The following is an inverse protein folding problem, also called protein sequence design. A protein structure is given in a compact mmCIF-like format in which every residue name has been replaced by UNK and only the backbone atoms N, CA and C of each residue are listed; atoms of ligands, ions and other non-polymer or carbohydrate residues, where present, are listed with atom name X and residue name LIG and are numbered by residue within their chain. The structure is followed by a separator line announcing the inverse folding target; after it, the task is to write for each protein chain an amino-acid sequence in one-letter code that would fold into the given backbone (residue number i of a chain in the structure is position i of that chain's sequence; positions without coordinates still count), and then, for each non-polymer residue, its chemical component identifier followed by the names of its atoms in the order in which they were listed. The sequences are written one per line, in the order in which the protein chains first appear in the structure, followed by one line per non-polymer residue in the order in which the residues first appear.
data_IF_115065199640
#
_entry.id   IF_115065199640
#
_cell.length_a   1.000
_cell.length_b   1.000
_cell.length_c   1.000
_cell.angle_alpha   90.00
_cell.angle_beta   90.00
_cell.angle_gamma   90.00
#
_symmetry.space_group_name_H-M   'P 1'
#
loop_
_entity.id
_entity.type
_entity.pdbx_description
1 polymer ?
#
# COMPACT_ATOMS: atom_id res chain seq x y z
N UNK A 1 -1.20 33.77 -1.35
CA UNK A 1 -0.90 32.55 -1.03
C UNK A 1 -0.38 31.67 -2.22
N UNK A 2 0.72 30.76 -1.83
CA UNK A 2 1.33 30.14 -3.09
C UNK A 2 0.54 28.67 -2.72
N UNK A 3 0.55 27.86 -3.90
CA UNK A 3 0.11 26.23 -3.71
C UNK A 3 0.94 25.58 -3.14
N UNK A 4 0.98 24.74 -2.06
CA UNK A 4 2.03 24.13 -1.78
C UNK A 4 2.66 22.37 -2.75
N UNK A 5 3.60 22.98 -3.21
CA UNK A 5 4.66 21.77 -3.85
C UNK A 5 5.13 20.88 -3.36
N UNK A 6 5.43 19.71 -3.29
CA UNK A 6 6.29 19.01 -2.48
C UNK A 6 8.03 19.66 -3.06
N UNK A 7 8.87 19.94 -2.42
CA UNK A 7 10.12 20.42 -2.66
C UNK A 7 11.01 19.04 -3.72
N UNK A 8 10.63 18.14 -3.90
CA UNK A 8 11.26 16.74 -4.51
C UNK A 8 12.85 16.27 -3.68
N UNK A 9 12.86 16.95 -2.54
CA UNK A 9 14.12 16.55 -1.85
C UNK A 9 13.91 15.34 -1.62
N UNK A 10 15.22 14.51 -1.54
CA UNK A 10 15.33 13.03 -0.92
C UNK A 10 16.78 12.69 -0.44
N UNK A 11 16.77 13.08 0.71
CA UNK A 11 18.13 13.16 1.20
C UNK A 11 18.29 11.44 1.32
N UNK A 12 19.78 11.26 1.39
CA UNK A 12 20.51 9.98 1.39
C UNK A 12 19.91 8.68 2.15
N UNK A 13 19.89 8.91 3.26
CA UNK A 13 19.93 8.43 4.64
C UNK A 13 18.46 8.29 4.48
N UNK A 14 17.26 8.79 4.01
CA UNK A 14 15.87 8.56 4.13
C UNK A 14 15.93 7.77 2.85
N UNK A 15 16.52 7.84 1.91
CA UNK A 15 16.19 6.58 0.75
C UNK A 15 16.50 5.29 0.87
N UNK A 16 17.81 5.43 1.64
CA UNK A 16 18.52 3.98 2.35
C UNK A 16 17.58 3.53 3.17
N UNK A 17 16.87 4.19 3.97
CA UNK A 17 15.55 3.76 5.18
C UNK A 17 14.79 3.20 4.55
N UNK A 18 14.23 4.44 3.19
CA UNK A 18 13.08 3.62 2.73
C UNK A 18 13.65 2.31 1.89
N UNK A 19 13.96 2.14 1.15
CA UNK A 19 14.91 0.73 0.34
C UNK A 19 14.96 -0.34 1.23
N UNK A 20 15.18 -0.51 2.59
CA UNK A 20 15.43 -1.31 3.52
C UNK A 20 14.42 -1.97 4.22
N UNK A 21 13.73 -0.42 4.38
CA UNK A 21 12.48 -0.80 4.65
C UNK A 21 11.26 -1.60 3.87
N UNK A 22 11.47 -1.56 2.31
CA UNK A 22 11.42 -2.18 0.82
C UNK A 22 11.22 -3.64 1.51
N UNK A 23 12.48 -4.19 1.53
CA UNK A 23 12.91 -5.59 1.43
C UNK A 23 12.54 -6.27 2.59
N UNK A 24 12.67 -5.64 3.82
CA UNK A 24 12.76 -6.14 4.93
C UNK A 24 11.12 -6.67 5.40
N UNK A 25 10.15 -5.07 5.40
CA UNK A 25 8.72 -5.58 5.33
C UNK A 25 8.15 -6.73 4.29
N UNK A 26 8.90 -6.46 3.04
CA UNK A 26 7.83 -7.50 1.92
C UNK A 26 8.40 -8.62 2.44
N UNK A 27 9.71 -8.88 2.65
CA UNK A 27 10.17 -10.35 2.99
C UNK A 27 9.23 -10.85 4.20
N UNK A 28 9.16 -9.97 5.21
CA UNK A 28 8.25 -10.19 6.41
C UNK A 28 6.74 -10.96 6.09
N UNK A 29 6.42 -9.84 5.52
CA UNK A 29 4.86 -9.94 5.45
C UNK A 29 4.33 -11.02 4.15
N UNK A 30 5.28 -10.95 3.19
CA UNK A 30 4.91 -11.98 2.17
C UNK A 30 5.36 -13.47 2.87
N UNK A 31 6.36 -13.54 3.74
CA UNK A 31 7.03 -14.95 4.18
C UNK A 31 5.47 -15.23 5.25
N UNK A 32 5.00 -13.94 6.34
CA UNK A 32 3.60 -14.64 6.93
C UNK A 32 2.49 -14.71 6.41
N UNK A 33 2.37 -13.70 5.41
CA UNK A 33 1.19 -14.18 4.36
C UNK A 33 1.32 -15.88 3.88
N UNK A 34 2.64 -16.17 3.69
CA UNK A 34 2.56 -17.77 3.13
C UNK A 34 2.43 -18.53 3.97
N UNK A 35 2.61 -18.54 5.37
CA UNK A 35 2.53 -19.15 6.72
C UNK A 35 1.06 -19.43 6.82
N UNK A 36 0.16 -18.58 7.11
CA UNK A 36 -1.34 -18.25 7.28
C UNK A 36 -1.94 -18.65 6.06
N UNK A 37 -1.55 -18.57 5.04
CA UNK A 37 -2.10 -19.09 3.55
C UNK A 37 -1.98 -20.72 3.60
N UNK A 38 -1.37 -21.25 4.61
CA UNK A 38 -1.40 -22.96 4.44
C UNK A 38 -2.47 -22.98 5.26
N UNK A 39 -3.39 -22.38 6.37
CA UNK A 39 -4.15 -22.23 6.85
C UNK A 39 -5.67 -21.73 6.36
N UNK A 40 -5.47 -20.91 5.32
CA UNK A 40 -6.93 -19.92 4.96
C UNK A 40 -6.38 -18.92 3.78
N UNK A 41 -6.51 -18.96 3.00
CA UNK A 41 -6.39 -17.95 1.64
C UNK A 41 -7.70 -17.43 0.80
N UNK A 42 -7.71 -16.44 1.14
CA UNK A 42 -8.47 -15.41 0.50
C UNK A 42 -8.54 -14.77 -0.73
N UNK A 43 -8.68 -14.74 -1.72
CA UNK A 43 -7.91 -14.35 -3.12
C UNK A 43 -8.01 -13.09 -3.06
N UNK A 44 -8.88 -12.37 -2.56
CA UNK A 44 -8.76 -10.57 -2.84
C UNK A 44 -8.27 -10.11 -1.43
N UNK A 45 -8.77 -10.87 -0.66
CA UNK A 45 -8.39 -10.25 0.59
C UNK A 45 -6.70 -9.97 1.24
N UNK A 46 -6.18 -11.12 1.06
CA UNK A 46 -4.83 -11.25 1.21
C UNK A 46 -3.94 -10.14 0.46
N UNK A 47 -3.94 -9.96 -0.99
CA UNK A 47 -3.53 -9.24 -1.78
C UNK A 47 -3.73 -7.75 -0.92
N UNK A 48 -5.31 -7.62 -0.81
CA UNK A 48 -5.20 -5.73 -0.38
C UNK A 48 -4.44 -6.02 1.05
N UNK A 49 -4.86 -6.55 2.50
CA UNK A 49 -3.96 -6.65 3.36
C UNK A 49 -2.08 -6.63 3.32
N UNK A 50 -1.68 -7.17 2.37
CA UNK A 50 -0.54 -6.91 1.78
C UNK A 50 0.11 -6.27 1.61
N UNK A 51 -0.81 -5.46 0.46
CA UNK A 51 -0.42 -4.49 0.19
C UNK A 51 -0.37 -3.01 0.88
N UNK A 52 -1.56 -3.22 1.45
CA UNK A 52 -1.74 -2.06 2.98
C UNK A 52 -1.04 -2.15 3.87
N UNK A 53 -0.42 -3.50 4.39
CA UNK A 53 0.37 -3.13 5.40
C UNK A 53 1.95 -3.05 4.60
N UNK A 54 2.30 -3.44 3.82
CA UNK A 54 3.77 -3.04 3.21
C UNK A 54 3.65 -1.57 3.02
N UNK A 55 2.57 -0.91 2.18
CA UNK A 55 2.32 0.49 2.11
C UNK A 55 2.55 1.29 3.65
N UNK A 56 1.75 0.67 4.43
CA UNK A 56 1.82 1.70 5.46
C UNK A 56 3.45 1.88 6.37
N UNK A 57 3.95 0.69 6.21
CA UNK A 57 5.46 0.35 6.74
C UNK A 57 5.85 1.18 5.49
N UNK A 58 5.89 1.39 5.01
CA UNK A 58 6.45 2.51 3.89
C UNK A 58 6.29 4.24 3.90
N UNK A 59 5.25 4.04 4.03
CA UNK A 59 4.59 5.34 4.40
C UNK A 59 5.62 6.05 5.89
N UNK A 60 5.20 5.01 6.49
CA UNK A 60 6.18 5.77 7.94
C UNK A 60 7.90 5.63 7.70
N UNK A 61 8.31 4.73 6.89
CA UNK A 61 9.89 5.42 6.61
C UNK A 61 9.69 6.25 5.47
N UNK A 62 8.70 6.93 4.75
CA UNK A 62 8.64 7.95 3.85
C UNK A 62 8.82 9.16 5.11
N UNK A 63 7.99 9.24 5.81
CA UNK A 63 7.85 10.68 6.80
C UNK A 63 9.10 10.19 8.40
N UNK A 64 9.69 9.21 8.43
CA UNK A 64 11.13 8.60 8.99
C UNK A 64 12.23 9.43 8.52
N UNK A 65 12.49 9.34 6.89
CA UNK A 65 13.62 9.43 5.88
C UNK A 65 12.82 10.77 5.62
N UNK A 66 12.05 11.77 5.96
CA UNK A 66 11.58 12.75 5.52
C UNK A 66 12.03 13.29 3.92
N UNK A 67 11.37 12.20 3.24
CA UNK A 67 11.22 11.73 1.74
C UNK A 67 10.63 12.88 1.07
N UNK A 68 10.25 14.17 0.89
CA UNK A 68 9.62 14.55 -0.11
C UNK A 68 9.75 14.53 -1.86
N UNK A 69 9.70 13.42 -2.55
CA UNK A 69 9.97 13.16 -3.60
C UNK A 69 8.94 12.13 -4.00
N UNK A 70 7.86 12.39 -4.38
CA UNK A 70 7.09 11.51 -4.85
C UNK A 70 7.12 10.52 -5.61
N UNK A 71 8.41 10.12 -6.65
CA UNK A 71 8.60 9.37 -7.98
C UNK A 71 9.66 8.27 -7.05
N UNK A 72 10.80 8.50 -6.10
CA UNK A 72 11.36 8.17 -5.41
C UNK A 72 10.82 7.27 -4.34
N UNK A 73 9.66 7.16 -3.75
CA UNK A 73 8.27 7.22 -2.43
C UNK A 73 7.46 5.78 -3.56
N UNK A 74 7.21 6.43 -4.92
CA UNK A 74 6.46 5.11 -5.42
C UNK A 74 7.41 4.26 -6.24
N UNK A 75 8.32 4.62 -6.54
CA UNK A 75 9.32 3.42 -7.09
C UNK A 75 9.82 2.78 -5.82
N UNK A 76 10.23 2.81 -4.75
CA UNK A 76 10.91 2.13 -3.86
C UNK A 76 9.29 1.50 -3.42
N UNK A 77 7.76 1.99 -3.62
CA UNK A 77 6.55 1.55 -2.70
C UNK A 77 6.36 0.05 -4.03
N UNK A 78 6.59 0.57 -5.14
CA UNK A 78 6.50 -0.45 -6.51
C UNK A 78 7.34 -1.90 -6.10
N UNK A 79 8.47 -1.51 -5.11
CA UNK A 79 10.08 -2.81 -5.12
C UNK A 79 9.55 -3.40 -3.96
N UNK A 80 8.82 -2.50 -2.67
CA UNK A 80 7.94 -3.36 -1.79
C UNK A 80 7.28 -4.41 -2.07
N UNK A 81 6.31 -3.94 -3.03
CA UNK A 81 5.55 -4.77 -3.40
C UNK A 81 5.88 -5.77 -4.02
N UNK A 82 6.68 -5.66 -5.05
CA UNK A 82 7.04 -6.77 -5.58
C UNK A 82 7.73 -7.63 -4.94
N UNK A 83 8.89 -7.35 -4.23
CA UNK A 83 9.37 -7.89 -2.76
C UNK A 83 8.30 -8.79 -1.90
N UNK A 84 7.15 -8.32 -1.53
CA UNK A 84 5.92 -8.85 -0.82
C UNK A 84 5.47 -9.96 -1.83
N UNK A 85 5.00 -9.80 -2.62
CA UNK A 85 4.06 -10.81 -3.47
C UNK A 85 5.03 -12.04 -4.01
N UNK A 86 6.59 -11.66 -4.46
CA UNK A 86 7.47 -12.67 -4.84
C UNK A 86 7.65 -13.44 -3.26
N UNK A 87 7.43 -12.93 -1.91
CA UNK A 87 8.38 -13.43 -0.97
C UNK A 87 6.79 -14.53 -0.32
N UNK A 88 5.90 -14.16 -0.95
CA UNK A 88 4.91 -14.97 -0.65
C UNK A 88 4.65 -16.01 -1.89
N UNK A 89 5.04 -15.95 -2.97
CA UNK A 89 4.94 -17.34 -4.12
C UNK A 89 5.87 -17.95 -3.75
N UNK A 90 6.91 -17.47 -3.34
CA UNK A 90 8.19 -18.14 -2.63
C UNK A 90 8.13 -19.27 -1.40
N UNK A 91 7.70 -18.56 -0.50
CA UNK A 91 6.95 -19.02 0.97
C UNK A 91 6.00 -20.29 0.19
N UNK A 92 5.17 -19.79 -0.83
CA UNK A 92 4.70 -21.45 -1.40
C UNK A 92 5.09 -22.42 -1.67
N UNK A 93 5.94 -22.11 -2.75
CA UNK A 93 7.12 -23.04 -3.33
C UNK A 93 8.28 -23.64 -1.74
N UNK A 94 8.49 -23.06 -0.78
CA UNK A 94 8.84 -24.08 0.22
C UNK A 94 8.16 -24.87 0.62
N UNK A 95 7.02 -24.34 1.33
CA UNK A 95 5.90 -25.19 1.65
C UNK A 95 5.42 -26.30 1.03
N UNK A 96 5.43 -26.25 0.01
CA UNK A 96 5.16 -27.30 -1.12
C UNK A 96 6.17 -28.50 -1.53
N UNK A 97 7.82 -27.97 -1.21
CA UNK A 97 8.55 -28.53 -1.00
C UNK A 97 8.61 -29.09 0.19
N UNK A 98 8.43 -28.86 1.44
CA UNK A 98 7.96 -29.62 2.31
C UNK A 98 7.67 -30.87 2.74
N UNK A 99 5.86 -30.11 2.32
CA UNK A 99 5.05 -31.12 1.95
C UNK A 99 5.33 -32.53 1.55
N UNK A 100 5.81 -32.40 0.18
CA UNK A 100 6.28 -33.29 -0.60
C UNK A 100 7.48 -34.33 0.04
N UNK A 101 8.75 -33.30 0.51
CA UNK A 101 9.26 -34.28 1.30
C UNK A 101 8.80 -34.80 2.37
N UNK A 102 7.96 -34.40 3.35
CA UNK A 102 7.31 -35.30 4.11
C UNK A 102 6.21 -36.17 3.73
N UNK A 103 5.75 -36.04 2.65
CA UNK A 103 4.86 -37.11 2.12
C UNK A 103 6.04 -38.73 1.57
N UNK A 104 7.14 -38.31 0.92
CA UNK A 104 8.31 -39.24 0.50
C UNK A 104 8.91 -39.58 1.45
N UNK A 105 8.99 -39.46 2.84
CA UNK A 105 9.40 -39.84 4.17
C UNK A 105 8.60 -40.84 4.58
N UNK A 106 7.05 -40.68 4.54
CA UNK A 106 6.13 -41.31 5.28
C UNK A 106 5.96 -42.30 4.20
N UNK A 107 6.02 -42.43 2.92
CA UNK A 107 5.68 -43.42 1.93
C UNK A 107 6.37 -44.52 1.25
N UNK A 108 7.53 -43.41 1.21
CA UNK A 108 8.70 -44.16 0.30
C UNK A 108 9.81 -44.23 0.92
N UNK A 109 10.23 -44.36 2.38
CA UNK A 109 11.14 -44.30 3.17
C UNK A 109 12.07 -43.19 2.73
N UNK A 110 12.63 -42.55 2.23
CA UNK A 110 13.28 -41.65 1.91
C UNK A 110 13.89 -40.54 2.81
N UNK A 111 14.62 -40.63 3.66
CA UNK A 111 15.11 -40.39 4.75
C UNK A 111 16.15 -39.28 4.37
N UNK A 112 16.61 -39.17 3.15
CA UNK A 112 17.24 -38.13 2.40
C UNK A 112 16.72 -36.88 2.58
N UNK A 113 16.61 -35.91 2.71
CA UNK A 113 15.91 -34.59 2.31
C UNK A 113 16.23 -34.04 1.06
N UNK A 114 17.46 -34.43 0.64
CA UNK A 114 18.61 -33.68 -0.18
C UNK A 114 17.82 -34.23 -1.70
N UNK A 115 18.11 -36.35 -1.31
CA UNK A 115 17.71 -37.19 -2.39
C UNK A 115 16.29 -36.62 -2.61
N UNK A 116 15.40 -36.59 -1.56
CA UNK A 116 13.96 -35.86 -2.05
C UNK A 116 13.34 -34.55 -2.50
N UNK A 117 14.37 -33.98 -2.35
CA UNK A 117 14.51 -32.29 -3.42
C UNK A 117 14.78 -32.59 -4.28
N UNK A 118 15.81 -33.53 -4.86
CA UNK A 118 16.33 -33.14 -6.00
C UNK A 118 15.49 -34.13 -7.30
N UNK A 119 14.37 -35.58 -6.72
CA UNK A 119 13.48 -36.07 -6.93
C UNK A 119 12.06 -35.14 -7.14
N UNK A 120 11.93 -34.50 -5.97
CA UNK A 120 10.90 -33.47 -6.76
C UNK A 120 11.51 -32.36 -7.88
N UNK A 121 12.41 -32.01 -8.01
CA UNK A 121 13.04 -31.38 -8.89
C UNK A 121 12.54 -31.58 -10.49
N UNK A 122 13.15 -33.67 -9.86
CA UNK A 122 13.24 -34.18 -11.57
C UNK A 122 11.65 -34.34 -12.01
N UNK A 123 10.56 -34.57 -10.89
CA UNK A 123 9.33 -34.92 -11.29
C UNK A 123 8.87 -33.33 -11.93
N UNK A 124 9.43 -31.94 -11.16
CA UNK A 124 8.54 -30.94 -12.01
C UNK A 124 9.37 -30.41 -13.11
N UNK A 125 10.81 -31.31 -13.54
CA UNK A 125 10.92 -30.93 -15.02
C UNK A 125 10.20 -31.50 -15.47
N UNK A 126 9.96 -32.88 -15.29
CA UNK A 126 9.49 -33.65 -16.38
C UNK A 126 7.90 -33.61 -16.64
N UNK A 127 7.11 -32.90 -15.77
CA UNK A 127 5.96 -32.51 -15.97
C UNK A 127 5.55 -31.11 -16.59
N UNK A 128 6.87 -30.45 -16.54
CA UNK A 128 6.20 -28.81 -17.02
C UNK A 128 7.74 -28.07 -17.77
N UNK A 129 8.54 -28.99 -17.93
CA UNK A 129 9.67 -28.87 -18.56
C UNK A 129 10.41 -27.58 -17.96
N UNK A 130 10.62 -27.46 -16.55
CA UNK A 130 11.67 -26.58 -15.31
C UNK A 130 10.93 -27.27 -14.11
N UNK A 131 12.47 -27.11 -13.79
CA UNK A 131 12.80 -27.60 -11.92
C UNK A 131 13.00 -26.22 -11.11
N UNK A 132 12.39 -26.45 -10.15
CA UNK A 132 12.41 -25.74 -8.98
C UNK A 132 11.18 -24.78 -8.75
N UNK A 133 11.64 -23.11 -8.54
CA UNK A 133 10.60 -22.32 -8.18
C UNK A 133 9.97 -22.15 -9.62
N UNK A 134 10.49 -21.61 -11.04
CA UNK A 134 9.67 -21.76 -11.77
C UNK A 134 8.88 -23.25 -12.45
N UNK A 135 9.36 -24.67 -12.11
CA UNK A 135 8.56 -25.89 -12.29
C UNK A 135 7.52 -25.94 -11.15
N UNK A 136 7.74 -24.99 -10.04
CA UNK A 136 6.47 -25.08 -8.99
C UNK A 136 5.21 -24.20 -9.58
N UNK A 137 5.49 -22.73 -9.98
CA UNK A 137 4.96 -21.85 -10.66
C UNK A 137 3.75 -22.62 -11.73
N UNK A 138 4.83 -23.02 -12.54
CA UNK A 138 4.20 -23.99 -14.10
C UNK A 138 2.98 -24.90 -13.32
N UNK A 139 2.86 -26.09 -12.28
CA UNK A 139 2.58 -27.01 -11.71
C UNK A 139 1.05 -26.56 -11.03
N UNK A 140 1.46 -25.39 -10.31
CA UNK A 140 0.68 -24.91 -9.75
C UNK A 140 -0.41 -23.69 -10.56
N UNK A 141 -0.08 -23.23 -11.61
CA UNK A 141 -0.48 -22.59 -12.94
C UNK A 141 -1.87 -23.82 -13.40
N UNK A 142 -1.29 -24.98 -13.74
CA UNK A 142 -1.97 -26.13 -14.61
C UNK A 142 -2.72 -26.83 -13.39
N UNK A 143 -2.58 -27.23 -11.92
CA UNK A 143 -3.40 -27.65 -10.55
C UNK A 143 -4.59 -26.85 -10.67
N UNK A 144 -4.07 -25.07 -11.12
CA UNK A 144 -4.94 -24.36 -10.98
C UNK A 144 -5.23 -23.97 -9.32
N UNK A 145 -6.35 -23.01 -8.70
CA UNK A 145 -6.78 -22.36 -7.87
C UNK A 145 -8.36 -22.89 -7.97
N UNK A 146 -8.50 -23.70 -7.06
CA UNK A 146 -10.29 -23.57 -7.05
C UNK A 146 -10.48 -23.10 -6.07
N UNK A 147 -12.01 -22.33 -6.32
CA UNK A 147 -12.70 -21.10 -5.88
C UNK A 147 -14.10 -21.62 -5.01
N UNK A 148 -14.02 -22.66 -3.99
CA UNK A 148 -15.33 -22.82 -3.21
C UNK A 148 -15.79 -21.91 -2.18
N UNK A 149 -17.09 -22.26 -2.27
CA UNK A 149 -18.15 -21.66 -1.32
C UNK A 149 -18.86 -22.59 -0.28
N UNK A 150 -18.37 -23.03 0.96
CA UNK A 150 -19.17 -23.55 1.63
C UNK A 150 -19.83 -24.59 1.35
N UNK A 151 -19.31 -25.90 1.58
CA UNK A 151 -19.82 -27.20 0.57
C UNK A 151 -20.23 -27.49 -0.42
N UNK A 152 -19.94 -26.51 -1.48
CA UNK A 152 -20.26 -26.35 -3.14
C UNK A 152 -19.06 -26.70 -4.25
N UNK A 153 -19.60 -28.02 -5.11
CA UNK A 153 -18.36 -28.00 -5.89
C UNK A 153 -18.10 -26.06 -6.45
N UNK A 154 -16.50 -26.22 -6.08
CA UNK A 154 -15.68 -25.03 -6.40
C UNK A 154 -15.31 -24.78 -7.97
N UNK A 155 -15.33 -23.88 -8.56
CA UNK A 155 -14.69 -22.98 -9.65
C UNK A 155 -13.27 -22.73 -9.95
N UNK A 156 -12.46 -23.94 -10.38
CA UNK A 156 -11.63 -24.00 -10.46
C UNK A 156 -10.74 -23.09 -11.53
N UNK A 157 -9.73 -21.73 -11.10
CA UNK A 157 -8.90 -21.55 -12.33
C UNK A 157 -7.47 -22.25 -12.78
N UNK A 158 -7.43 -22.33 -13.88
CA UNK A 158 -6.21 -23.12 -14.33
C UNK A 158 -5.55 -22.33 -15.42
N UNK A 159 -4.12 -22.57 -15.92
CA UNK A 159 -3.55 -22.54 -17.15
C UNK A 159 -3.06 -20.98 -17.14
N UNK A 160 -3.51 -20.28 -18.27
CA UNK A 160 -3.20 -19.11 -18.41
C UNK A 160 -4.24 -18.10 -17.36
N UNK A 161 -5.54 -18.16 -16.97
CA UNK A 161 -6.09 -17.58 -16.44
C UNK A 161 -5.54 -17.89 -14.65
N UNK A 162 -4.89 -18.44 -14.38
CA UNK A 162 -4.15 -18.35 -13.43
C UNK A 162 -3.37 -17.46 -13.13
N UNK A 163 -2.31 -17.29 -14.33
CA UNK A 163 -0.98 -16.60 -14.58
C UNK A 163 -1.72 -14.83 -14.42
N UNK A 164 -2.97 -14.61 -14.63
CA UNK A 164 -3.89 -13.17 -15.13
C UNK A 164 -4.45 -13.19 -13.79
N UNK A 165 -4.90 -14.23 -13.03
CA UNK A 165 -4.92 -13.76 -11.05
C UNK A 165 -3.63 -13.30 -10.72
N UNK A 166 -2.96 -13.95 -10.98
CA UNK A 166 -1.77 -14.11 -9.86
C UNK A 166 -1.44 -12.38 -10.25
N UNK A 167 -1.25 -12.08 -11.88
CA UNK A 167 -0.91 -10.55 -12.14
C UNK A 167 -1.72 -9.52 -11.61
N UNK A 168 -3.15 -10.02 -11.49
CA UNK A 168 -4.08 -9.01 -10.42
C UNK A 168 -3.77 -8.77 -9.18
N UNK A 169 -3.30 -9.98 -8.30
CA UNK A 169 -2.87 -9.97 -7.52
C UNK A 169 -1.86 -9.15 -7.24
N UNK A 170 -0.74 -9.39 -7.91
CA UNK A 170 0.60 -8.61 -7.90
C UNK A 170 0.18 -6.93 -7.81
N UNK A 171 -0.95 -6.74 -9.33
CA UNK A 171 -1.42 -5.03 -9.20
C UNK A 171 -1.53 -4.68 -7.93
N UNK A 172 -2.24 -5.38 -7.41
CA UNK A 172 -3.15 -5.12 -5.96
C UNK A 172 -2.08 -4.63 -5.41
N UNK A 173 -1.19 -5.74 -4.62
CA UNK A 173 0.10 -5.64 -3.72
C UNK A 173 0.70 -4.43 -4.33
N UNK A 174 1.06 -4.53 -5.57
CA UNK A 174 2.20 -3.19 -6.04
C UNK A 174 1.06 -1.58 -5.75
N UNK A 175 -0.20 -1.74 -6.31
CA UNK A 175 -0.69 -0.16 -6.33
C UNK A 175 -0.51 -0.02 -4.51
N UNK A 176 -1.28 -0.66 -4.02
CA UNK A 176 -1.66 -0.16 -2.52
C UNK A 176 0.31 0.16 -1.91
N UNK A 177 1.06 -0.40 -1.96
CA UNK A 177 2.48 -0.70 -1.37
C UNK A 177 3.08 0.70 -1.63
N UNK A 178 2.87 1.22 -2.83
CA UNK A 178 3.11 2.20 -3.64
C UNK A 178 2.30 3.56 -3.42
N UNK A 179 1.01 3.49 -3.46
CA UNK A 179 0.34 4.85 -3.12
C UNK A 179 0.32 5.41 -1.87
N UNK A 180 0.57 4.82 -0.97
CA UNK A 180 0.74 5.01 0.71
C UNK A 180 1.70 6.06 0.64
N UNK A 181 3.05 5.13 0.31
CA UNK A 181 4.16 5.95 0.46
C UNK A 181 4.15 7.77 -0.63
N UNK A 182 3.66 7.41 -1.62
CA UNK A 182 3.42 8.04 -2.52
C UNK A 182 2.81 9.43 -2.11
N UNK A 183 1.42 8.96 -1.28
CA UNK A 183 1.00 10.09 -0.83
C UNK A 183 1.28 10.51 0.44
N UNK A 184 2.29 9.87 1.62
CA UNK A 184 2.89 10.73 2.89
C UNK A 184 4.05 11.63 1.97
N UNK A 185 4.46 11.29 0.65
CA UNK A 185 5.45 12.19 0.68
C UNK A 185 5.49 13.40 -0.12
N UNK A 186 3.99 13.29 -0.76
CA UNK A 186 3.10 14.67 -1.06
C UNK A 186 2.80 15.84 0.11
N UNK A 187 3.12 15.29 1.73
CA UNK A 187 2.34 15.67 2.64
C UNK A 187 2.94 17.08 2.81
N UNK A 188 2.30 17.80 3.37
CA UNK A 188 3.33 19.55 3.66
C UNK A 188 4.32 19.27 4.77
N UNK A 189 5.53 19.85 4.46
CA UNK A 189 6.96 19.87 5.25
C UNK A 189 7.48 21.13 5.19
N UNK A 190 7.67 21.63 6.14
CA UNK A 190 8.14 22.68 6.45
C UNK A 190 9.99 22.58 6.17
N UNK A 191 10.61 23.01 5.45
CA UNK A 191 11.68 22.97 5.32
C UNK A 191 13.05 23.79 6.10
N UNK A 192 12.43 24.91 6.70
CA UNK A 192 12.92 25.52 8.52
C UNK A 192 13.13 25.07 8.99
N UNK A 193 11.82 24.32 9.91
CA UNK A 193 11.83 23.26 10.78
C UNK A 193 12.45 22.33 10.47
N UNK A 194 12.38 22.09 9.42
CA UNK A 194 12.80 20.18 8.86
C UNK A 194 12.14 19.37 9.67
N UNK A 195 10.67 19.79 9.58
CA UNK A 195 9.72 19.00 10.33
C UNK A 195 8.52 18.92 9.08
N UNK A 196 7.71 17.77 9.47
CA UNK A 196 6.47 17.96 8.58
C UNK A 196 5.13 18.51 9.23
N UNK A 197 4.18 19.30 8.69
CA UNK A 197 3.33 19.88 9.54
C UNK A 197 2.71 18.85 9.96
N UNK A 198 1.93 19.58 10.99
CA UNK A 198 0.65 18.56 11.89
C UNK A 198 -0.29 18.67 11.36
N UNK A 199 -1.30 17.80 11.86
CA UNK A 199 -2.75 17.06 11.42
C UNK A 199 -3.15 18.40 11.46
N UNK A 200 -4.46 18.23 10.48
CA UNK A 200 -5.33 19.23 10.03
C UNK A 200 -6.14 19.33 11.10
N UNK A 201 -6.17 20.67 11.43
CA UNK A 201 -7.35 21.04 12.51
C UNK A 201 -8.17 22.19 11.53
N UNK A 202 -9.84 21.58 12.15
CA UNK A 202 -11.18 22.47 11.24
C UNK A 202 -10.68 23.74 11.82
N UNK A 203 -11.02 24.73 11.06
CA UNK A 203 -10.97 26.07 11.43
C UNK A 203 -12.31 26.45 11.25
N UNK A 204 -13.06 26.19 10.51
CA UNK A 204 -14.32 26.74 9.93
C UNK A 204 -14.92 26.69 9.25
N UNK A 205 -16.29 26.61 8.68
CA UNK A 205 -17.28 26.55 7.57
C UNK A 205 -17.77 27.52 6.92
N UNK A 206 -17.60 28.09 5.48
CA UNK A 206 -18.08 29.05 4.46
C UNK A 206 -19.34 28.79 3.62
N UNK A 207 -20.15 29.73 3.34
CA UNK A 207 -21.35 29.05 2.61
C UNK A 207 -20.93 28.56 0.99
N UNK A 208 -21.02 28.01 0.12
CA UNK A 208 -20.98 28.06 -1.04
C UNK A 208 -20.31 29.46 -1.96
N UNK A 209 -21.71 29.72 -1.65
CA UNK A 209 -21.77 31.45 -2.13
C UNK A 209 -20.51 32.03 -1.81
N UNK A 210 -19.98 31.93 -0.54
CA UNK A 210 -18.63 32.71 -0.11
C UNK A 210 -17.79 32.30 -0.50
N UNK A 211 -17.55 31.13 -1.24
CA UNK A 211 -16.21 30.27 -1.65
C UNK A 211 -15.20 31.35 -2.28
N UNK A 212 -15.61 32.31 -3.90
CA UNK A 212 -14.64 32.86 -4.59
C UNK A 212 -14.85 33.83 -3.64
N UNK A 213 -15.25 34.37 -2.80
CA UNK A 213 -14.47 35.99 -1.99
C UNK A 213 -13.84 35.32 -1.14
N UNK A 214 -13.83 34.03 -0.41
CA UNK A 214 -12.89 33.22 0.72
C UNK A 214 -11.51 33.15 -0.35
N UNK A 215 -11.50 32.42 -1.70
CA UNK A 215 -10.34 32.48 -2.34
C UNK A 215 -9.54 33.59 -2.32
N UNK A 216 -10.53 34.23 -2.67
CA UNK A 216 -9.92 35.57 -3.10
C UNK A 216 -8.98 36.53 -2.02
N UNK A 217 -9.85 36.27 -0.68
CA UNK A 217 -9.12 36.76 0.90
C UNK A 217 -7.90 36.08 0.97
N UNK A 218 -7.90 35.09 1.24
CA UNK A 218 -7.04 34.32 0.65
C UNK A 218 -5.68 33.95 0.45
N UNK A 219 -5.86 34.77 -0.68
CA UNK A 219 -4.59 34.86 -1.90
C UNK A 219 -4.13 36.48 -1.62
N UNK A 220 -5.07 37.03 -1.39
CA UNK A 220 -3.92 38.32 -0.89
C UNK A 220 -4.19 38.53 0.48
N UNK A 221 -3.57 37.75 1.51
CA UNK A 221 -3.56 37.51 2.46
C UNK A 221 -3.97 37.75 3.40
N UNK A 222 -5.64 38.16 3.59
CA UNK A 222 -6.00 39.03 4.35
C UNK A 222 -7.21 37.83 4.95
N UNK A 223 -6.50 37.37 6.46
CA UNK A 223 -6.61 36.35 7.15
C UNK A 223 -8.30 36.97 8.22
N UNK A 224 -7.88 38.50 8.10
CA UNK A 224 -8.93 38.69 9.18
C UNK A 224 -10.61 38.60 8.12
N UNK A 225 -10.59 39.35 7.17
CA UNK A 225 -11.53 39.05 6.36
C UNK A 225 -12.00 37.80 6.22
N UNK A 226 -10.83 36.89 5.63
CA UNK A 226 -11.31 34.99 5.10
C UNK A 226 -12.18 34.52 6.59
N UNK A 227 -11.27 35.27 7.87
CA UNK A 227 -12.05 34.41 9.14
C UNK A 227 -13.29 34.90 8.93
N UNK A 228 -13.76 36.20 9.14
CA UNK A 228 -14.98 36.87 9.07
C UNK A 228 -16.19 35.89 8.14
N UNK A 229 -15.71 35.14 7.19
CA UNK A 229 -16.62 34.58 5.82
C UNK A 229 -16.86 33.16 7.16
N UNK A 230 -16.08 32.50 7.94
CA UNK A 230 -15.88 31.36 8.62
C UNK A 230 -16.77 31.38 9.94
N UNK A 231 -17.74 30.47 9.77
CA UNK A 231 -18.85 30.28 10.60
C UNK A 231 -17.84 29.17 11.74
N UNK A 232 -17.70 29.06 12.92
CA UNK A 232 -17.39 28.21 14.04
C UNK A 232 -18.40 27.20 14.21
N UNK A 233 -19.25 27.26 13.99
CA UNK A 233 -20.01 25.95 13.98
C UNK A 233 -20.15 25.19 12.49
N UNK A 234 -19.78 24.13 13.01
CA UNK A 234 -19.71 23.11 11.55
C UNK A 234 -21.28 22.92 10.74
N UNK A 235 -20.81 23.37 9.49
CA UNK A 235 -22.30 23.58 8.72
C UNK A 235 -22.87 22.24 7.94
N UNK A 236 -24.26 21.85 8.50
CA UNK A 236 -24.99 20.50 8.55
C UNK A 236 -25.40 20.83 6.94
N UNK A 237 -25.84 21.60 6.57
CA UNK A 237 -26.02 22.00 5.27
C UNK A 237 -24.81 22.29 3.81
N UNK A 238 -25.69 20.96 2.85
CA UNK A 238 -24.39 21.07 2.00
C UNK A 238 -25.46 21.52 0.31
N UNK A 239 -24.84 21.81 -0.31
CA UNK A 239 -22.85 22.19 -0.60
C UNK A 239 -22.35 23.63 0.70
N UNK A 240 -20.99 22.99 1.27
CA UNK A 240 -20.69 24.00 1.97
C UNK A 240 -18.96 23.86 1.47
N UNK A 241 -17.94 24.96 2.43
CA UNK A 241 -16.87 24.49 2.74
C UNK A 241 -16.38 24.92 3.44
N UNK A 242 -15.29 23.79 4.28
CA UNK A 242 -14.67 23.39 5.04
C UNK A 242 -12.98 24.17 4.78
N UNK A 243 -12.54 24.78 5.54
CA UNK A 243 -11.32 25.35 6.23
C UNK A 243 -10.64 24.85 7.01
N UNK A 244 -9.33 23.95 6.44
CA UNK A 244 -8.38 23.63 8.01
C UNK A 244 -7.19 24.22 7.75
N UNK A 245 -6.45 24.17 9.13
CA UNK A 245 -5.44 24.78 9.55
C UNK A 245 -4.36 23.57 9.98
N UNK A 246 -3.19 23.97 9.05
CA UNK A 246 -1.54 22.85 9.45
C UNK A 246 -0.73 23.71 10.25
N UNK A 247 -0.09 23.49 11.24
CA UNK A 247 1.00 24.46 11.96
C UNK A 247 2.07 23.11 11.95
N UNK A 248 3.48 23.94 12.01
CA UNK A 248 4.57 22.96 12.68
C UNK A 248 4.89 23.96 13.46
N UNK A 249 5.62 22.64 14.98
CA UNK A 249 6.05 23.04 16.32
C UNK A 249 7.08 23.78 16.27
N UNK A 250 7.14 25.15 16.32
CA UNK A 250 8.41 25.76 16.83
C UNK A 250 8.62 26.51 15.94
N UNK A 251 7.51 26.86 14.88
CA UNK A 251 7.67 28.00 13.71
C UNK A 251 6.74 28.87 14.31
N UNK A 252 6.57 30.19 13.69
CA UNK A 252 5.87 31.16 14.12
C UNK A 252 4.56 30.97 12.76
N UNK A 253 3.14 31.64 13.55
CA UNK A 253 2.10 31.77 13.34
C UNK A 253 1.60 31.64 11.54
N UNK A 254 3.35 32.36 11.20
CA UNK A 254 3.09 32.49 9.90
C UNK A 254 3.08 31.74 8.39
N UNK A 255 3.67 30.61 9.49
CA UNK A 255 3.72 29.38 8.14
C UNK A 255 2.68 28.57 8.01
N UNK A 256 1.38 28.50 8.27
CA UNK A 256 0.53 27.24 8.51
C UNK A 256 -0.04 26.96 7.04
N UNK A 257 -0.18 25.97 6.66
CA UNK A 257 -0.86 25.18 5.26
C UNK A 257 -2.28 25.56 5.57
N UNK A 258 -2.99 25.63 4.56
CA UNK A 258 -4.69 26.37 4.45
C UNK A 258 -4.66 25.39 3.44
N UNK A 259 -6.03 24.33 3.61
CA UNK A 259 -6.32 23.60 2.94
C UNK A 259 -7.93 23.79 3.19
N UNK A 260 -8.43 24.21 1.88
CA UNK A 260 -9.98 24.47 1.88
C UNK A 260 -10.45 22.95 1.19
N UNK A 261 -11.25 23.21 1.63
CA UNK A 261 -12.44 21.57 1.01
C UNK A 261 -13.73 21.61 1.14
N UNK A 262 -14.26 21.37 -0.39
CA UNK A 262 -15.23 21.43 -1.12
C UNK A 262 -16.31 20.00 -0.35
N UNK A 263 -17.85 20.27 0.45
CA UNK A 263 -18.04 19.18 0.89
C UNK A 263 -19.51 19.22 0.05
N UNK A 264 -19.95 18.24 -1.30
CA UNK A 264 -21.09 18.64 -1.83
C UNK A 264 -22.15 17.16 -1.46
N UNK A 265 -23.25 17.35 -1.77
CA UNK A 265 -24.63 16.62 -1.59
C UNK A 265 -24.07 15.14 -1.78
N UNK A 266 -23.75 15.11 -2.71
CA UNK A 266 -22.90 13.81 -3.23
C UNK A 266 -22.49 12.52 -2.02
N UNK A 267 -21.32 13.28 -0.94
CA UNK A 267 -21.18 12.98 -0.10
C UNK A 267 -21.67 12.10 1.22
N UNK A 268 -23.07 12.64 1.22
CA UNK A 268 -23.76 12.59 2.11
C UNK A 268 -24.86 11.15 2.12
N UNK A 269 -24.83 10.93 0.95
CA UNK A 269 -25.95 9.92 0.19
C UNK A 269 -25.10 8.16 0.14
N UNK A 270 -23.55 8.60 0.68
CA UNK A 270 -22.99 7.45 1.02
C UNK A 270 -22.59 7.29 2.49
N UNK A 271 -23.16 7.59 2.90
CA UNK A 271 -22.79 7.66 4.60
C UNK A 271 -24.09 7.07 5.48
N UNK A 272 -25.48 6.93 4.65
CA UNK A 272 -26.33 5.94 5.24
C UNK A 272 -26.35 4.91 4.02
#
# INVERSE_FOLDING_TARGET
MRNYQPSNVAPSQGVAILAASSLVSGVAIGGATAFIGKFIYFIVLFPLGMGFATGSVLGFAVKKGKIRNPLIAIGLGLLGGLVTYGSLKYGQYMNFQQELVTVMEREYAVTDKNLAREQIDTILQEKTGSSGFVGFVKIAAQEGITISRSGRSGFTIKDNFAYLLWLIELGIVGFLAASIPFASAKEPFNEEANDWYGEKEWVGSASEESRDELIRLLNIDDMTGASALLSSVPNIWTPHIDVYSQSCVGVSFSDSVITVSYVSTNAKKQLE
#
